data_IF_928327203796
#
_entry.id   IF_928327203796
#
_cell.length_a   1.000
_cell.length_b   1.000
_cell.length_c   1.000
_cell.angle_alpha   90.00
_cell.angle_beta   90.00
_cell.angle_gamma   90.00
#
_symmetry.space_group_name_H-M   'P 1'
#
loop_
_entity.id
_entity.type
_entity.pdbx_description
1 polymer ?
#
# COMPACT_ATOMS: atom_id res chain seq x y z
N UNK A 1 49.57 2.93 -8.50
CA UNK A 1 49.01 3.01 -6.87
C UNK A 1 47.87 1.83 -6.16
N UNK A 2 48.81 1.80 -5.20
CA UNK A 2 48.51 0.56 -4.22
C UNK A 2 46.91 0.75 -3.63
N UNK A 3 46.23 -0.51 -4.09
CA UNK A 3 44.95 -0.19 -3.12
C UNK A 3 45.18 -1.13 -1.82
N UNK A 4 44.74 -0.62 -0.77
CA UNK A 4 44.55 -1.17 0.87
C UNK A 4 43.33 -1.25 1.03
N UNK A 5 42.82 -2.33 1.74
CA UNK A 5 41.48 -2.57 2.03
C UNK A 5 41.98 -3.33 3.70
N UNK A 6 41.58 -2.01 4.81
CA UNK A 6 41.70 -2.04 5.92
C UNK A 6 40.26 -2.78 6.24
N UNK A 7 40.63 -3.70 7.35
CA UNK A 7 39.57 -4.75 7.68
C UNK A 7 38.52 -4.23 8.93
N UNK A 8 38.98 -3.04 9.35
CA UNK A 8 38.00 -2.27 10.29
C UNK A 8 37.89 -0.56 9.76
N UNK A 9 37.17 0.03 10.48
CA UNK A 9 37.17 1.19 10.08
C UNK A 9 37.70 2.45 10.89
N UNK A 10 38.11 1.94 12.45
CA UNK A 10 39.16 2.99 13.15
C UNK A 10 38.42 3.39 14.53
N UNK A 11 38.52 1.95 15.35
CA UNK A 11 37.48 2.43 16.34
C UNK A 11 38.59 2.76 17.49
N UNK A 12 38.48 3.76 18.68
CA UNK A 12 39.54 4.07 19.46
C UNK A 12 39.75 2.29 20.82
N UNK A 13 41.14 2.24 20.60
CA UNK A 13 41.06 0.90 21.29
C UNK A 13 42.36 1.70 21.93
N UNK A 14 42.06 1.70 23.78
CA UNK A 14 43.30 1.50 24.25
C UNK A 14 43.66 3.37 24.12
N UNK A 15 43.48 4.23 23.45
CA UNK A 15 43.98 5.60 23.37
C UNK A 15 44.54 5.81 22.05
N UNK A 16 44.53 4.48 20.57
CA UNK A 16 45.15 4.07 19.68
C UNK A 16 44.06 3.83 18.73
N UNK A 17 43.48 4.40 17.50
CA UNK A 17 43.20 3.77 16.58
C UNK A 17 43.82 3.19 15.81
N UNK A 18 42.38 1.80 15.71
CA UNK A 18 43.06 1.56 15.08
C UNK A 18 42.41 0.73 13.44
N UNK A 19 42.74 0.03 12.29
CA UNK A 19 42.05 -0.24 11.16
C UNK A 19 42.20 1.07 10.60
N UNK A 20 41.36 1.51 9.62
CA UNK A 20 41.39 2.04 8.37
C UNK A 20 42.28 3.28 8.73
N UNK A 21 41.90 4.29 10.54
CA UNK A 21 42.54 5.57 11.06
C UNK A 21 44.02 4.97 11.13
N UNK A 22 44.25 3.83 11.70
CA UNK A 22 45.60 3.43 12.63
C UNK A 22 46.45 3.24 10.93
N UNK A 23 45.83 2.66 9.67
CA UNK A 23 46.76 2.75 8.53
C UNK A 23 47.48 3.92 7.92
N UNK A 24 46.46 4.85 8.13
CA UNK A 24 46.19 6.07 8.07
C UNK A 24 47.59 7.11 8.84
N UNK A 25 47.32 6.80 10.42
CA UNK A 25 48.29 6.93 10.84
C UNK A 25 49.77 6.67 11.11
N UNK A 26 49.78 5.28 11.00
CA UNK A 26 51.22 4.67 10.80
C UNK A 26 51.99 5.39 9.37
N UNK A 27 51.09 5.74 8.30
CA UNK A 27 51.41 6.49 6.29
C UNK A 27 51.38 5.46 6.24
N UNK A 28 50.95 3.96 5.81
CA UNK A 28 50.36 3.00 5.46
C UNK A 28 49.62 3.32 4.08
N UNK A 29 48.93 4.46 4.45
CA UNK A 29 48.10 4.91 3.42
C UNK A 29 47.74 6.15 3.45
N UNK A 30 47.71 7.55 2.00
CA UNK A 30 48.31 8.70 2.25
C UNK A 30 46.61 9.12 2.05
N UNK A 31 45.63 8.39 1.51
CA UNK A 31 44.43 8.87 1.75
C UNK A 31 43.41 7.73 1.48
N UNK A 32 42.14 8.18 2.34
CA UNK A 32 41.13 6.84 1.94
C UNK A 32 39.61 7.57 1.53
N UNK A 33 38.87 7.05 0.77
CA UNK A 33 37.73 7.55 0.12
C UNK A 33 36.63 6.61 0.50
N UNK A 34 36.41 6.65 1.52
CA UNK A 34 35.07 5.67 1.75
C UNK A 34 34.07 6.80 2.84
N UNK A 35 32.43 6.16 2.51
CA UNK A 35 31.54 6.30 3.37
C UNK A 35 31.97 6.43 4.71
N UNK A 36 32.39 7.53 5.31
CA UNK A 36 32.70 7.75 6.95
C UNK A 36 32.13 8.82 8.26
N UNK A 37 32.23 8.51 8.92
CA UNK A 37 31.34 9.34 10.13
C UNK A 37 32.12 9.97 10.54
N UNK A 38 32.23 11.69 10.58
CA UNK A 38 33.00 12.45 10.99
C UNK A 38 32.80 12.68 12.52
N UNK A 39 33.75 12.34 13.20
CA UNK A 39 33.33 12.57 14.68
C UNK A 39 34.51 12.98 15.35
N UNK A 40 33.98 14.04 16.18
CA UNK A 40 35.02 14.61 17.22
C UNK A 40 36.37 13.93 17.62
N UNK A 41 36.64 12.85 18.54
CA UNK A 41 37.50 12.23 18.46
C UNK A 41 37.99 11.94 17.26
N UNK A 42 37.96 11.69 15.94
CA UNK A 42 38.45 11.08 14.39
C UNK A 42 38.96 12.43 14.13
N UNK A 43 38.14 13.36 14.28
CA UNK A 43 38.63 14.90 13.46
C UNK A 43 39.84 15.19 14.55
N UNK A 44 40.58 15.00 15.89
CA UNK A 44 41.11 14.91 16.48
C UNK A 44 42.93 14.34 16.04
N UNK A 45 42.49 13.28 15.06
CA UNK A 45 43.19 12.23 14.68
C UNK A 45 43.66 12.47 13.27
N UNK A 46 42.94 12.72 12.10
CA UNK A 46 43.04 12.63 10.98
C UNK A 46 41.89 13.88 10.48
N UNK A 47 42.49 14.68 9.60
CA UNK A 47 41.81 15.60 8.82
C UNK A 47 40.99 14.95 7.68
N UNK A 48 39.33 15.77 7.69
CA UNK A 48 38.74 15.49 6.77
C UNK A 48 38.78 16.31 5.65
N UNK A 49 37.96 15.61 4.45
CA UNK A 49 37.42 16.87 3.62
C UNK A 49 36.02 17.29 3.62
N UNK A 50 36.17 18.65 2.54
CA UNK A 50 34.54 18.44 2.65
C UNK A 50 33.49 17.66 2.75
N UNK A 51 32.61 17.76 3.40
CA UNK A 51 31.30 16.15 3.64
C UNK A 51 30.73 16.45 2.01
N UNK A 52 30.67 15.39 0.79
CA UNK A 52 30.30 15.37 -0.23
C UNK A 52 28.39 14.69 -0.19
N UNK A 53 28.70 14.30 0.90
CA UNK A 53 27.18 13.38 1.08
C UNK A 53 26.50 13.21 2.63
N UNK A 54 25.00 13.72 3.33
CA UNK A 54 24.99 13.47 4.40
C UNK A 54 24.16 12.14 4.19
N UNK A 55 24.46 11.93 5.38
CA UNK A 55 23.66 10.54 5.50
C UNK A 55 23.16 10.17 6.87
N UNK A 56 21.48 10.28 6.79
CA UNK A 56 20.89 10.50 8.24
C UNK A 56 20.80 8.59 9.03
N UNK A 57 20.89 8.37 10.20
CA UNK A 57 20.35 7.41 10.86
C UNK A 57 19.00 6.67 10.45
N UNK A 58 18.58 5.91 9.94
CA UNK A 58 17.30 5.52 9.50
C UNK A 58 16.80 4.17 9.55
N UNK A 59 15.55 3.89 10.51
CA UNK A 59 15.01 2.56 11.03
C UNK A 59 14.54 2.34 9.53
N UNK A 60 14.93 1.01 9.08
CA UNK A 60 14.35 0.16 7.64
C UNK A 60 13.48 -0.74 8.35
N UNK A 61 12.38 -0.61 8.28
CA UNK A 61 11.37 -2.03 7.76
C UNK A 61 11.09 -2.64 7.01
N UNK A 62 11.02 -4.17 6.95
CA UNK A 62 10.69 -4.35 5.74
C UNK A 62 9.01 -4.18 5.10
N UNK A 63 8.39 -4.31 4.27
CA UNK A 63 7.23 -4.46 4.06
C UNK A 63 6.45 -4.94 4.80
N UNK A 64 5.03 -4.72 5.48
CA UNK A 64 4.58 -5.83 5.73
C UNK A 64 3.93 -6.72 5.03
N UNK A 65 4.19 -8.02 4.81
CA UNK A 65 3.36 -8.82 3.87
C UNK A 65 1.74 -8.67 4.04
N UNK A 66 0.97 -7.68 3.31
CA UNK A 66 -0.29 -7.77 3.03
C UNK A 66 -0.68 -8.95 2.33
N UNK A 67 -0.88 -10.24 2.91
CA UNK A 67 -1.74 -11.37 2.74
C UNK A 67 -3.24 -10.96 2.37
N UNK A 68 -3.75 -9.73 2.24
CA UNK A 68 -5.31 -10.05 1.91
C UNK A 68 -5.42 -9.92 0.27
N UNK A 69 -5.52 -11.17 -0.53
CA UNK A 69 -6.34 -11.31 -1.44
C UNK A 69 -7.94 -11.12 -1.44
N UNK A 70 -8.33 -10.37 -0.55
CA UNK A 70 -9.71 -9.75 0.03
C UNK A 70 -9.96 -8.55 -1.44
N UNK A 71 -11.06 -8.97 -2.06
CA UNK A 71 -11.72 -7.83 -3.19
C UNK A 71 -11.43 -6.72 -2.30
N UNK A 72 -10.52 -5.60 -3.03
CA UNK A 72 -10.74 -4.28 -2.34
C UNK A 72 -12.09 -3.39 -2.74
N UNK A 73 -12.91 -3.90 -3.70
CA UNK A 73 -14.02 -3.53 -4.24
C UNK A 73 -15.19 -3.64 -3.03
N UNK A 74 -15.21 -4.77 -2.41
CA UNK A 74 -15.98 -5.09 -1.37
C UNK A 74 -15.54 -4.72 0.10
N UNK A 75 -14.73 -4.11 0.14
CA UNK A 75 -13.97 -3.74 1.48
C UNK A 75 -14.94 -2.59 2.10
N UNK A 76 -15.80 -1.62 1.36
CA UNK A 76 -16.61 -0.13 2.05
C UNK A 76 -17.42 -0.95 2.62
N UNK A 77 -17.92 -1.79 2.80
CA UNK A 77 -19.22 -2.44 3.78
C UNK A 77 -18.58 -3.58 4.00
N UNK A 78 -19.41 -3.98 5.51
CA UNK A 78 -19.11 -4.83 6.17
C UNK A 78 -20.19 -6.19 5.67
N UNK A 79 -20.10 -7.29 5.51
CA UNK A 79 -20.28 -8.30 4.87
C UNK A 79 -22.21 -8.76 5.73
N UNK A 80 -22.38 -7.97 6.53
CA UNK A 80 -23.70 -7.72 6.84
C UNK A 80 -24.63 -6.67 5.85
N UNK A 81 -23.90 -5.48 5.92
CA UNK A 81 -24.58 -4.46 4.97
C UNK A 81 -24.53 -4.68 3.51
N UNK A 82 -23.39 -6.10 2.83
CA UNK A 82 -24.34 -6.10 1.64
C UNK A 82 -25.57 -7.19 1.82
N UNK A 83 -25.52 -7.77 2.77
CA UNK A 83 -27.37 -8.94 2.88
C UNK A 83 -28.11 -7.84 3.18
N UNK A 84 -28.02 -6.84 3.66
CA UNK A 84 -28.68 -5.97 3.71
C UNK A 84 -29.31 -5.11 2.45
N UNK A 85 -28.35 -4.85 1.61
CA UNK A 85 -28.23 -4.53 0.53
C UNK A 85 -29.23 -5.30 -0.76
N UNK A 86 -28.71 -6.79 -0.34
CA UNK A 86 -29.51 -7.59 -1.12
C UNK A 86 -30.95 -8.02 -0.76
N UNK A 87 -31.22 -7.77 0.22
CA UNK A 87 -32.72 -8.12 0.72
C UNK A 87 -33.20 -6.99 0.33
N UNK A 88 -32.89 -5.41 0.60
CA UNK A 88 -33.33 -4.14 0.14
C UNK A 88 -34.05 -4.47 -1.33
N UNK A 89 -32.91 -4.79 -2.32
CA UNK A 89 -33.48 -4.88 -3.93
C UNK A 89 -34.33 -5.86 -4.04
N UNK A 90 -34.41 -6.79 -3.18
CA UNK A 90 -35.06 -8.08 -3.38
C UNK A 90 -36.37 -7.85 -3.17
N UNK A 91 -36.77 -7.18 -1.57
CA UNK A 91 -38.39 -6.57 -1.73
C UNK A 91 -38.58 -5.84 -2.57
N UNK A 92 -37.74 -4.66 -2.97
CA UNK A 92 -38.48 -3.60 -4.20
C UNK A 92 -38.61 -4.34 -5.49
N UNK A 93 -37.82 -5.27 -5.89
CA UNK A 93 -38.61 -5.63 -6.63
C UNK A 93 -39.60 -6.69 -6.92
N UNK A 94 -40.23 -7.11 -5.81
CA UNK A 94 -41.02 -8.14 -5.11
C UNK A 94 -42.45 -7.04 -5.73
N UNK A 95 -42.27 -5.75 -4.78
CA UNK A 95 -43.26 -4.77 -4.78
C UNK A 95 -43.65 -4.77 -6.08
N UNK A 96 -42.24 -4.23 -7.04
CA UNK A 96 -42.66 -3.77 -8.23
C UNK A 96 -43.20 -4.83 -9.36
N UNK A 97 -43.17 -6.23 -9.04
CA UNK A 97 -43.95 -7.31 -9.52
C UNK A 97 -44.95 -7.66 -9.43
N UNK A 98 -45.64 -7.19 -8.28
CA UNK A 98 -47.40 -7.21 -7.21
C UNK A 98 -47.52 -6.13 -8.08
N UNK A 99 -47.05 -4.58 -8.23
CA UNK A 99 -47.96 -3.77 -8.91
C UNK A 99 -48.11 -3.99 -10.39
N UNK A 100 -47.42 -4.91 -11.44
CA UNK A 100 -47.52 -4.85 -12.47
C UNK A 100 -48.64 -6.39 -12.27
N UNK A 101 -48.59 -6.92 -11.72
CA UNK A 101 -49.59 -8.11 -11.54
C UNK A 101 -50.58 -7.79 -11.63
N UNK A 102 -50.68 -6.54 -10.40
CA UNK A 102 -52.41 -5.97 -10.15
C UNK A 102 -53.11 -5.05 -11.20
N UNK A 103 -52.02 -4.26 -11.73
CA UNK A 103 -52.04 -3.22 -13.02
C UNK A 103 -52.59 -4.35 -14.21
N UNK A 104 -52.29 -5.32 -14.71
CA UNK A 104 -52.43 -6.84 -15.47
C UNK A 104 -54.50 -7.19 -15.14
N UNK A 105 -54.53 -7.32 -13.55
CA UNK A 105 -55.39 -8.15 -13.35
C UNK A 105 -57.14 -6.62 -13.19
N UNK A 106 -56.43 -5.63 -13.08
CA UNK A 106 -57.70 -4.67 -13.35
C UNK A 106 -57.89 -4.07 -14.87
N UNK A 107 -56.71 -4.07 -15.51
CA UNK A 107 -57.00 -3.81 -17.22
C UNK A 107 -57.66 -5.33 -17.87
N UNK A 108 -59.08 -5.36 -17.82
CA UNK A 108 -59.10 -6.74 -18.38
C UNK A 108 -59.44 -6.42 -19.89
N UNK A 109 -59.32 -5.10 -20.44
CA UNK A 109 -59.75 -4.68 -21.48
C UNK A 109 -58.10 -4.20 -22.66
N UNK A 110 -57.10 -4.20 -21.91
CA UNK A 110 -55.57 -4.26 -22.90
C UNK A 110 -54.92 -5.11 -22.78
N UNK A 111 -54.15 -5.80 -24.15
CA UNK A 111 -53.22 -6.88 -24.12
C UNK A 111 -52.01 -6.71 -23.43
N UNK A 112 -51.71 -6.32 -22.74
CA UNK A 112 -50.76 -6.19 -21.96
C UNK A 112 -50.08 -7.79 -21.68
N UNK A 113 -49.36 -8.40 -22.84
CA UNK A 113 -49.06 -9.94 -22.80
C UNK A 113 -48.06 -10.30 -21.18
N UNK A 114 -48.16 -10.38 -20.35
CA UNK A 114 -47.32 -11.52 -19.57
C UNK A 114 -46.28 -12.11 -19.96
N UNK A 115 -45.52 -11.48 -20.67
CA UNK A 115 -44.56 -12.10 -21.55
C UNK A 115 -43.14 -12.23 -20.43
N UNK A 116 -42.26 -13.43 -20.84
CA UNK A 116 -40.59 -13.56 -19.88
C UNK A 116 -40.21 -12.36 -20.12
N UNK A 117 -40.14 -11.76 -20.59
CA UNK A 117 -39.71 -10.02 -20.89
C UNK A 117 -40.14 -9.08 -19.80
N UNK A 118 -41.31 -9.17 -19.42
CA UNK A 118 -41.59 -8.12 -18.11
C UNK A 118 -41.23 -8.31 -17.18
N UNK A 119 -40.79 -9.85 -16.34
CA UNK A 119 -40.17 -10.03 -15.31
C UNK A 119 -38.55 -9.50 -15.28
N UNK A 120 -38.00 -9.76 -16.74
CA UNK A 120 -36.40 -9.06 -17.16
C UNK A 120 -36.54 -7.72 -16.82
N UNK A 121 -37.93 -6.98 -17.50
CA UNK A 121 -37.75 -5.47 -17.38
C UNK A 121 -38.33 -5.18 -16.27
N UNK A 122 -38.83 -5.36 -15.08
CA UNK A 122 -39.21 -4.85 -14.04
C UNK A 122 -37.65 -5.71 -12.93
N UNK A 123 -36.89 -6.53 -13.00
CA UNK A 123 -35.53 -6.56 -12.69
C UNK A 123 -34.56 -5.43 -13.33
N UNK A 124 -34.28 -5.46 -14.58
CA UNK A 124 -33.62 -4.20 -15.35
C UNK A 124 -33.83 -2.69 -14.63
N UNK A 125 -35.26 -2.45 -14.73
CA UNK A 125 -35.70 -0.69 -14.21
C UNK A 125 -35.32 -0.79 -12.54
N UNK A 126 -35.47 -2.08 -11.90
CA UNK A 126 -35.07 -2.27 -10.01
C UNK A 126 -33.27 -2.02 -10.05
N UNK A 127 -32.97 -2.47 -11.20
CA UNK A 127 -31.35 -2.13 -11.36
C UNK A 127 -30.53 -0.77 -11.27
N UNK A 128 -31.22 -0.53 -12.98
CA UNK A 128 -31.38 1.00 -13.03
C UNK A 128 -31.26 1.95 -11.93
N UNK A 129 -32.64 1.51 -11.35
CA UNK A 129 -33.31 2.62 -9.86
C UNK A 129 -31.74 2.77 -9.11
N UNK A 130 -31.78 1.58 -8.45
CA UNK A 130 -30.62 1.26 -7.82
C UNK A 130 -28.74 1.95 -7.92
N UNK A 131 -28.87 1.65 -9.21
CA UNK A 131 -27.37 2.31 -9.58
C UNK A 131 -27.22 3.65 -9.73
N UNK A 132 -28.26 4.47 -9.63
CA UNK A 132 -28.23 6.08 -10.25
C UNK A 132 -28.19 6.08 -11.55
N UNK A 133 -28.88 5.14 -12.75
CA UNK A 133 -28.58 5.15 -14.25
C UNK A 133 -29.76 5.94 -14.49
#
# INVERSE_FOLDING_TARGET
>A
MKLHQADRWGYLVNGTFDGLIGDILAGFIDMSINPFEITRARMEAIDFTVPTWSADVVFSFLHPKSSSLKNNFLMPFTDDLWLVVVLIATVYWITLLISLKLELHYDIGSSVTFDANSISETGLTTVAALSQQ
#
